data_IF_189370550478
#
_entry.id   IF_189370550478
#
_cell.length_a   1.000
_cell.length_b   1.000
_cell.length_c   1.000
_cell.angle_alpha   90.00
_cell.angle_beta   90.00
_cell.angle_gamma   90.00
#
_symmetry.space_group_name_H-M   'P 1'
#
loop_
_entity.id
_entity.type
_entity.pdbx_description
1 polymer ?
#
# COMPACT_ATOMS: atom_id res chain seq x y z
N UNK A 1 9.85 -39.95 -4.05
CA UNK A 1 10.76 -39.32 -4.32
C UNK A 1 12.09 -39.64 -4.21
N UNK A 2 13.52 -39.50 -4.39
CA UNK A 2 14.54 -40.41 -3.93
C UNK A 2 14.58 -39.94 -2.65
N UNK A 3 15.38 -40.40 -1.26
CA UNK A 3 15.66 -40.69 -0.31
C UNK A 3 16.24 -39.34 -0.23
N UNK A 4 17.36 -38.84 -0.76
CA UNK A 4 18.45 -37.99 -1.13
C UNK A 4 17.49 -36.46 -1.42
N UNK A 5 16.32 -36.27 -2.35
CA UNK A 5 15.39 -35.32 -2.36
C UNK A 5 14.67 -35.13 -1.25
N UNK A 6 14.20 -36.22 -0.61
CA UNK A 6 13.37 -35.96 0.82
C UNK A 6 14.12 -35.29 2.09
N UNK A 7 14.99 -35.51 2.03
CA UNK A 7 16.25 -35.04 3.01
C UNK A 7 16.07 -33.85 2.78
N UNK A 8 16.77 -33.29 1.57
CA UNK A 8 17.34 -32.32 1.28
C UNK A 8 15.64 -31.05 1.70
N UNK A 9 14.26 -31.42 1.14
CA UNK A 9 12.74 -31.10 1.41
C UNK A 9 12.90 -30.97 2.52
N UNK A 10 13.01 -31.89 3.47
CA UNK A 10 12.97 -31.96 4.83
C UNK A 10 13.65 -30.44 5.61
N UNK A 11 14.96 -30.66 5.19
CA UNK A 11 15.87 -29.66 5.52
C UNK A 11 15.13 -28.25 5.01
N UNK A 12 14.57 -27.75 4.34
CA UNK A 12 13.86 -26.63 4.31
C UNK A 12 14.90 -25.35 3.93
N UNK A 13 16.12 -26.09 3.19
CA UNK A 13 17.04 -24.98 3.68
C UNK A 13 16.27 -24.01 2.23
N UNK A 14 16.18 -24.42 0.87
CA UNK A 14 15.49 -23.86 -0.09
C UNK A 14 14.56 -22.58 0.70
N UNK A 15 13.23 -22.68 1.02
CA UNK A 15 12.52 -21.94 1.66
C UNK A 15 13.05 -21.46 2.51
N UNK A 16 14.05 -21.12 3.71
CA UNK A 16 14.77 -20.52 4.44
C UNK A 16 15.43 -19.60 3.87
N UNK A 17 16.02 -20.11 2.48
CA UNK A 17 17.32 -18.74 1.39
C UNK A 17 16.21 -17.88 0.83
N UNK A 18 14.89 -18.56 0.65
CA UNK A 18 14.05 -17.34 -0.43
C UNK A 18 13.45 -16.22 1.28
N UNK A 19 13.14 -16.57 2.22
CA UNK A 19 13.27 -15.51 2.90
C UNK A 19 13.86 -15.18 3.57
N UNK A 20 15.06 -15.10 3.68
CA UNK A 20 15.85 -14.32 3.88
C UNK A 20 17.13 -13.56 2.70
N UNK A 21 16.45 -13.96 1.67
CA UNK A 21 17.01 -12.97 0.22
C UNK A 21 16.83 -11.56 0.79
N UNK A 22 17.35 -10.44 -0.25
CA UNK A 22 17.13 -8.95 -0.43
C UNK A 22 16.38 -8.50 -1.06
N UNK A 23 15.46 -7.89 -0.15
CA UNK A 23 14.40 -7.11 -0.97
C UNK A 23 14.68 -5.76 -1.47
N UNK A 24 13.84 -5.54 -2.34
CA UNK A 24 13.84 -4.35 -3.35
C UNK A 24 12.46 -3.46 -2.62
N UNK A 25 12.92 -2.39 -3.01
CA UNK A 25 11.81 -1.13 -2.88
C UNK A 25 10.38 -1.07 -3.69
N UNK A 26 10.59 -2.21 -5.06
CA UNK A 26 9.51 -2.64 -5.52
C UNK A 26 9.05 -4.13 -6.04
N UNK A 27 9.65 -4.71 -4.88
CA UNK A 27 9.15 -6.02 -4.17
C UNK A 27 7.89 -6.14 -3.63
N UNK A 28 6.73 -7.00 -4.20
CA UNK A 28 5.90 -7.33 -3.51
C UNK A 28 5.65 -8.55 -2.23
N UNK A 29 5.70 -7.98 -1.76
CA UNK A 29 6.85 -8.66 0.12
C UNK A 29 5.03 -9.32 0.37
N UNK A 30 5.49 -10.68 0.36
CA UNK A 30 4.20 -11.45 1.10
C UNK A 30 4.24 -11.42 2.57
N UNK A 31 2.75 -10.79 2.87
CA UNK A 31 2.77 -10.15 4.60
C UNK A 31 1.80 -11.23 5.03
N UNK A 32 0.87 -11.56 4.16
CA UNK A 32 -0.29 -12.83 4.37
C UNK A 32 0.15 -14.04 3.84
N UNK A 33 -0.04 -15.15 3.77
CA UNK A 33 -0.26 -16.38 3.18
C UNK A 33 -0.67 -17.48 3.73
N UNK A 34 -1.66 -18.40 3.08
CA UNK A 34 -2.39 -19.99 3.99
C UNK A 34 -1.71 -20.31 3.06
N UNK A 35 -0.70 -21.84 2.95
CA UNK A 35 -0.87 -22.24 1.51
C UNK A 35 -1.07 -23.90 2.42
N UNK A 36 -2.10 -24.61 2.19
CA UNK A 36 -2.38 -26.30 2.26
C UNK A 36 -2.54 -26.83 0.83
N UNK A 37 -1.53 -28.00 1.08
CA UNK A 37 -2.02 -28.67 -0.11
C UNK A 37 -3.47 -29.62 0.62
N UNK A 38 -3.81 -30.08 -0.56
CA UNK A 38 -5.85 -29.74 -0.60
C UNK A 38 -6.20 -31.43 0.64
N UNK A 39 -6.96 -31.87 1.06
CA UNK A 39 -7.86 -32.51 2.07
C UNK A 39 -6.96 -34.32 2.27
N UNK A 40 -6.88 -34.46 1.31
CA UNK A 40 -5.76 -36.10 1.16
C UNK A 40 -4.63 -35.95 1.27
N UNK A 41 -3.91 -35.17 1.27
CA UNK A 41 -2.57 -34.97 1.36
C UNK A 41 -1.93 -33.78 1.69
N UNK A 42 -1.54 -33.25 2.98
CA UNK A 42 -1.07 -32.45 3.94
C UNK A 42 0.49 -32.82 3.90
N UNK A 43 0.82 -32.65 2.93
CA UNK A 43 2.84 -32.93 2.94
C UNK A 43 3.01 -31.55 3.07
N UNK A 44 2.86 -30.64 2.33
CA UNK A 44 3.09 -29.22 2.72
C UNK A 44 2.30 -28.61 3.72
N UNK A 45 2.51 -27.58 4.24
CA UNK A 45 1.56 -26.68 4.99
C UNK A 45 2.45 -25.31 4.94
N UNK A 46 2.07 -23.87 4.83
CA UNK A 46 3.09 -22.90 5.01
C UNK A 46 2.28 -21.59 5.42
N UNK A 47 2.10 -21.13 6.44
CA UNK A 47 2.08 -19.99 6.56
C UNK A 47 2.65 -18.82 6.78
N UNK A 48 2.36 -17.42 6.67
CA UNK A 48 3.17 -16.52 6.97
C UNK A 48 2.06 -15.58 7.32
N UNK A 49 2.51 -14.34 8.38
CA UNK A 49 1.33 -13.93 8.64
C UNK A 49 2.25 -12.28 9.32
N UNK A 50 2.20 -10.93 8.89
CA UNK A 50 2.67 -9.81 9.49
C UNK A 50 2.22 -9.25 10.41
N UNK A 51 3.25 -8.88 11.50
CA UNK A 51 3.13 -7.73 12.59
C UNK A 51 3.90 -6.94 13.03
N UNK A 52 3.12 -5.70 12.91
CA UNK A 52 4.05 -4.42 13.72
C UNK A 52 4.38 -4.51 14.52
N UNK A 53 5.45 -4.13 14.84
CA UNK A 53 6.44 -4.66 16.00
C UNK A 53 7.30 -3.12 16.83
N UNK A 54 6.93 -2.71 17.84
CA UNK A 54 7.88 -1.26 18.18
C UNK A 54 8.95 -1.65 18.48
N UNK A 55 9.86 -0.32 17.99
CA UNK A 55 11.23 -0.79 17.75
C UNK A 55 11.80 -0.85 19.56
N UNK A 56 10.92 -0.05 20.14
CA UNK A 56 11.74 -0.97 21.79
C UNK A 56 11.06 -2.30 22.15
N UNK A 57 10.88 -3.38 21.13
CA UNK A 57 10.80 -4.57 21.98
C UNK A 57 11.06 -5.14 20.83
N UNK A 58 12.30 -5.18 19.81
CA UNK A 58 13.07 -5.88 18.58
C UNK A 58 14.00 -6.69 19.52
N UNK A 59 14.78 -6.23 20.03
CA UNK A 59 15.94 -7.27 21.26
C UNK A 59 14.83 -8.41 21.93
N UNK A 60 13.41 -7.90 22.29
CA UNK A 60 12.82 -9.42 23.06
C UNK A 60 12.28 -10.21 21.99
N UNK A 61 11.87 -9.73 20.89
CA UNK A 61 11.22 -10.29 19.62
C UNK A 61 12.15 -11.05 18.80
N UNK A 62 13.27 -10.82 18.53
CA UNK A 62 14.05 -11.48 18.26
C UNK A 62 14.54 -12.64 18.93
N UNK A 63 14.67 -12.73 20.70
CA UNK A 63 14.96 -13.98 21.38
C UNK A 63 14.36 -14.95 21.29
N UNK A 64 12.80 -14.84 20.41
CA UNK A 64 12.21 -16.29 20.72
C UNK A 64 11.59 -16.22 18.95
N UNK A 65 11.82 -17.32 18.56
CA UNK A 65 11.19 -17.90 16.96
C UNK A 65 9.96 -18.02 17.23
N UNK A 66 8.82 -17.74 18.40
CA UNK A 66 7.40 -18.07 18.27
C UNK A 66 7.18 -16.66 18.21
N UNK A 67 5.71 -16.84 17.06
CA UNK A 67 5.14 -15.32 16.74
C UNK A 67 4.54 -14.63 17.59
N UNK A 68 4.82 -12.95 17.20
CA UNK A 68 4.31 -12.15 18.07
C UNK A 68 2.95 -11.91 18.28
N UNK A 69 2.16 -12.30 16.83
CA UNK A 69 0.84 -12.25 16.48
C UNK A 69 0.57 -13.27 16.17
N UNK A 70 -0.73 -14.41 15.92
CA UNK A 70 -1.03 -15.28 15.52
C UNK A 70 -2.43 -14.70 14.53
N UNK A 71 -3.05 -15.59 13.90
CA UNK A 71 -4.01 -15.50 12.90
C UNK A 71 -5.28 -15.53 13.59
N UNK A 72 -6.00 -14.79 13.74
CA UNK A 72 -7.10 -13.69 14.81
C UNK A 72 -6.86 -13.21 15.42
N UNK A 73 -5.70 -13.00 16.18
CA UNK A 73 -5.01 -12.14 16.40
C UNK A 73 -5.12 -10.47 16.31
N UNK A 74 -5.14 -9.60 16.78
CA UNK A 74 -4.73 -7.90 16.60
C UNK A 74 -6.50 -7.68 16.24
N UNK A 75 -7.66 -8.69 16.91
CA UNK A 75 -8.78 -7.62 16.99
C UNK A 75 -9.22 -7.16 17.97
N UNK A 76 -9.94 -5.90 17.86
CA UNK A 76 -10.31 -5.19 19.64
C UNK A 76 -11.22 -5.73 20.40
N UNK A 77 -10.24 -5.95 21.52
CA UNK A 77 -11.18 -6.52 23.02
C UNK A 77 -11.90 -5.85 23.58
N UNK A 78 -12.38 -5.72 24.96
CA UNK A 78 -13.10 -5.11 25.93
C UNK A 78 -12.96 -6.32 26.75
N UNK A 79 -11.46 -6.23 27.98
CA UNK A 79 -11.63 -6.80 29.28
C UNK A 79 -11.13 -6.39 30.10
N UNK A 80 -11.68 -6.98 31.31
CA UNK A 80 -11.16 -5.85 32.83
C UNK A 80 -11.80 -4.30 33.02
N UNK A 81 -12.69 -4.06 31.69
CA UNK A 81 -13.36 -2.68 32.23
C UNK A 81 -12.10 -1.65 30.90
N UNK A 82 -10.95 -2.68 30.52
CA UNK A 82 -9.91 -1.94 29.19
C UNK A 82 -10.14 -1.78 27.99
N UNK A 83 -10.21 -1.15 26.81
CA UNK A 83 -10.13 -1.53 25.46
C UNK A 83 -8.84 -1.74 25.49
N UNK A 84 -8.74 -2.53 24.14
CA UNK A 84 -7.80 -3.08 23.54
C UNK A 84 -7.35 -2.71 22.19
N UNK A 85 -7.10 -1.92 21.87
CA UNK A 85 -7.46 -1.38 20.33
C UNK A 85 -6.78 -2.78 19.00
N UNK A 86 -5.83 -3.75 19.49
CA UNK A 86 -5.61 -4.56 18.59
C UNK A 86 -5.40 -6.21 19.98
N UNK A 87 -5.84 -6.12 20.61
CA UNK A 87 -5.75 -7.12 21.58
C UNK A 87 -4.83 -7.37 22.41
N UNK A 88 -4.12 -6.83 22.40
CA UNK A 88 -2.54 -7.10 23.60
C UNK A 88 -2.58 -5.56 24.24
N UNK A 89 -1.22 -5.39 25.51
CA UNK A 89 -1.17 -4.01 26.03
C UNK A 89 0.51 -3.80 25.02
N UNK A 90 0.99 -4.93 24.52
CA UNK A 90 2.56 -5.08 24.14
C UNK A 90 2.59 -4.30 23.55
N UNK A 91 1.91 -3.21 22.23
CA UNK A 91 1.96 -2.63 21.01
C UNK A 91 2.18 -3.26 20.12
N UNK A 92 1.87 -4.61 19.59
CA UNK A 92 2.12 -5.29 18.55
C UNK A 92 0.44 -5.04 17.87
N UNK A 93 0.71 -4.65 16.39
CA UNK A 93 -0.16 -4.24 15.77
C UNK A 93 -0.41 -5.12 14.05
N UNK A 94 -1.74 -5.25 14.24
CA UNK A 94 -2.02 -5.95 12.80
C UNK A 94 -1.84 -5.23 11.07
N UNK A 95 -0.36 -5.41 10.67
CA UNK A 95 -0.60 -4.63 9.23
C UNK A 95 -2.05 -5.41 8.76
N UNK A 96 -2.16 -7.09 8.65
CA UNK A 96 -3.37 -7.35 8.05
C UNK A 96 -3.98 -8.21 8.74
N UNK A 97 -5.32 -8.05 8.95
CA UNK A 97 -6.41 -8.34 9.82
C UNK A 97 -6.86 -9.84 9.62
N UNK A 98 -6.80 -10.74 10.16
CA UNK A 98 -7.55 -11.60 10.03
C UNK A 98 -8.97 -12.47 10.24
N UNK A 99 -10.31 -11.66 9.64
CA UNK A 99 -11.35 -11.66 9.45
C UNK A 99 -12.08 -13.50 9.60
N UNK A 100 -11.75 -13.98 10.74
CA UNK A 100 -12.97 -15.20 10.95
C UNK A 100 -13.82 -15.32 11.60
N UNK A 101 -14.74 -14.15 11.60
CA UNK A 101 -15.77 -14.48 11.94
C UNK A 101 -16.81 -15.51 12.14
N UNK A 102 -17.52 -16.08 13.42
CA UNK A 102 -18.16 -17.34 13.41
C UNK A 102 -18.87 -17.70 12.72
N UNK A 103 -19.70 -16.67 11.96
CA UNK A 103 -20.43 -16.54 11.13
C UNK A 103 -20.81 -16.56 9.39
N UNK A 104 -19.18 -16.42 9.04
CA UNK A 104 -18.76 -16.40 7.68
C UNK A 104 -18.63 -17.93 7.53
N UNK A 105 -18.54 -18.07 6.19
CA UNK A 105 -18.35 -19.30 5.73
C UNK A 105 -16.75 -19.45 5.32
N UNK A 106 -15.90 -18.05 4.77
CA UNK A 106 -14.76 -18.53 4.90
C UNK A 106 -13.99 -17.20 5.27
N UNK A 107 -12.91 -17.18 5.94
CA UNK A 107 -12.04 -16.26 6.44
C UNK A 107 -11.42 -15.12 5.44
N UNK A 108 -11.29 -13.75 5.65
CA UNK A 108 -10.59 -13.16 4.75
C UNK A 108 -9.67 -12.71 5.15
N UNK A 109 -8.37 -11.90 4.58
CA UNK A 109 -7.55 -11.15 5.05
C UNK A 109 -8.08 -9.56 4.95
N UNK A 110 -8.09 -8.68 5.14
CA UNK A 110 -8.12 -7.07 5.27
C UNK A 110 -7.00 -6.12 5.44
N UNK A 111 -6.37 -5.63 4.73
CA UNK A 111 -5.28 -4.45 5.04
C UNK A 111 -5.96 -3.78 5.85
N UNK A 112 -5.15 -3.03 7.15
CA UNK A 112 -5.46 -2.62 8.04
C UNK A 112 -5.68 -1.08 7.66
N UNK A 113 -6.67 -0.39 8.12
CA UNK A 113 -7.63 0.68 7.17
C UNK A 113 -6.75 1.95 7.46
N UNK A 114 -6.00 2.34 8.61
CA UNK A 114 -5.16 2.78 8.26
C UNK A 114 -3.73 3.15 7.48
N UNK A 115 -3.27 2.18 7.21
CA UNK A 115 -1.95 2.08 6.07
C UNK A 115 -2.85 2.28 5.36
N UNK A 116 -4.09 1.80 4.51
CA UNK A 116 -5.04 2.33 3.28
C UNK A 116 -5.23 3.68 2.90
N UNK A 117 -5.42 4.32 4.11
CA UNK A 117 -6.55 5.41 4.42
C UNK A 117 -4.46 7.03 4.03
N UNK A 118 -3.51 6.73 4.69
CA UNK A 118 -2.64 6.81 5.34
C UNK A 118 -1.99 7.08 3.54
N UNK A 119 -1.58 6.02 2.70
CA UNK A 119 -1.31 5.91 1.54
C UNK A 119 -2.73 6.34 0.10
N UNK A 120 -3.64 6.65 0.54
CA UNK A 120 -4.32 7.20 -0.03
C UNK A 120 -5.16 5.82 -1.04
N UNK A 121 -4.96 4.48 -0.82
CA UNK A 121 -5.49 3.63 -1.17
C UNK A 121 -6.30 3.53 -1.94
N UNK A 122 -6.89 3.67 -3.47
CA UNK A 122 -8.07 2.98 -3.67
C UNK A 122 -8.25 1.38 -4.12
N UNK A 123 -9.33 1.15 -4.01
CA UNK A 123 -9.70 -0.11 -3.74
C UNK A 123 -10.44 -0.77 -5.42
N UNK A 124 -9.74 -1.37 -6.66
CA UNK A 124 -10.09 -1.92 -7.83
C UNK A 124 -11.00 -2.99 -7.46
N UNK A 125 -12.11 -2.97 -7.45
CA UNK A 125 -13.23 -4.54 -6.80
C UNK A 125 -13.15 -5.28 -7.86
N UNK A 126 -12.85 -4.69 -8.82
CA UNK A 126 -12.88 -5.40 -10.04
C UNK A 126 -11.69 -6.62 -10.10
N UNK A 127 -10.29 -6.15 -10.12
CA UNK A 127 -9.17 -6.79 -10.16
C UNK A 127 -8.94 -7.49 -8.49
N UNK A 128 -8.95 -6.86 -7.35
CA UNK A 128 -9.19 -7.09 -6.39
C UNK A 128 -7.49 -6.73 -5.65
N UNK A 129 -7.72 -5.58 -6.11
CA UNK A 129 -5.80 -4.93 -5.93
C UNK A 129 -6.70 -3.28 -5.21
N UNK A 130 -5.24 -3.18 -4.46
CA UNK A 130 -5.35 -1.68 -3.79
C UNK A 130 -4.14 -0.97 -5.16
N UNK A 131 -4.74 0.45 -5.45
CA UNK A 131 -4.08 1.17 -6.28
C UNK A 131 -3.39 2.63 -5.44
N UNK A 132 -2.68 3.05 -5.79
CA UNK A 132 -2.24 5.00 -6.56
C UNK A 132 -2.13 5.45 -7.14
N UNK A 133 -2.62 6.78 -7.53
CA UNK A 133 -2.10 7.26 -8.38
C UNK A 133 -1.33 8.43 -7.95
N UNK A 134 -0.21 8.01 -9.01
CA UNK A 134 1.45 8.75 -8.75
C UNK A 134 1.16 10.12 -9.41
N UNK A 135 2.77 11.16 -9.06
CA UNK A 135 2.43 12.21 -9.84
C UNK A 135 2.08 12.61 -11.25
N UNK A 136 1.79 11.49 -12.46
CA UNK A 136 2.23 11.35 -13.48
C UNK A 136 0.75 10.83 -13.95
N UNK A 137 -0.68 10.84 -12.80
CA UNK A 137 -1.52 10.08 -12.92
C UNK A 137 -1.61 8.80 -13.41
N UNK A 138 -0.27 7.75 -13.33
CA UNK A 138 -0.36 6.54 -13.41
C UNK A 138 -0.92 5.54 -12.10
N UNK A 139 -1.50 4.67 -12.73
CA UNK A 139 -2.18 3.54 -11.75
C UNK A 139 -0.69 3.04 -11.26
N UNK A 140 -0.62 2.93 -9.59
CA UNK A 140 0.34 2.09 -9.30
C UNK A 140 0.16 1.33 -7.79
N UNK A 141 0.07 -0.43 -8.70
CA UNK A 141 -0.09 -1.15 -7.57
C UNK A 141 0.65 -1.66 -6.48
N UNK A 142 -0.01 -1.16 -5.30
CA UNK A 142 0.53 -1.49 -4.18
C UNK A 142 0.21 -2.21 -3.22
N UNK A 143 -1.09 -3.26 -3.13
CA UNK A 143 -1.65 -4.67 -2.84
C UNK A 143 -2.38 -5.44 -3.29
N UNK A 144 -1.85 -6.62 -3.41
CA UNK A 144 -2.86 -7.75 -4.30
C UNK A 144 -3.46 -8.30 -2.77
N UNK A 145 -4.62 -8.51 -2.77
CA UNK A 145 -5.37 -9.16 -1.80
C UNK A 145 -6.09 -9.99 -2.34
N UNK A 146 -5.35 -11.66 -1.49
CA UNK A 146 -6.40 -13.01 -2.27
C UNK A 146 -6.70 -13.68 -1.38
N UNK A 147 -7.66 -14.23 -1.28
CA UNK A 147 -8.16 -15.13 -0.01
C UNK A 147 -6.96 -15.69 0.86
N UNK A 148 -5.60 -16.22 0.28
CA UNK A 148 -5.24 -17.15 1.28
C UNK A 148 -3.53 -16.43 0.92
N UNK A 149 -3.69 -15.15 0.13
CA UNK A 149 -2.35 -15.06 0.00
C UNK A 149 -2.44 -12.84 -0.84
N UNK A 150 -1.80 -12.52 0.70
CA UNK A 150 -1.30 -10.56 0.50
C UNK A 150 -0.33 -10.67 0.12
N UNK A 151 0.00 -9.82 -0.87
CA UNK A 151 1.24 -9.47 -1.21
C UNK A 151 1.08 -7.03 -1.11
N UNK A 152 2.01 -7.31 -0.50
CA UNK A 152 2.41 -5.15 -0.45
C UNK A 152 3.67 -5.42 -0.71
N UNK A 153 3.71 -3.85 -1.53
CA UNK A 153 5.01 -3.59 -2.06
C UNK A 153 5.61 -2.86 -0.73
N UNK A 154 6.71 -3.59 -1.16
CA UNK A 154 7.83 -3.06 0.14
C UNK A 154 7.98 -1.63 0.24
N UNK A 155 7.77 -0.52 -0.89
CA UNK A 155 8.41 0.64 -0.70
C UNK A 155 7.33 1.80 0.50
N UNK A 156 5.71 0.85 0.49
CA UNK A 156 4.74 1.77 1.41
C UNK A 156 4.61 1.35 2.66
N UNK A 157 5.38 -0.32 2.77
CA UNK A 157 5.06 -0.58 4.04
C UNK A 157 6.22 0.26 4.93
N UNK A 158 7.90 0.33 4.58
CA UNK A 158 8.80 1.09 4.60
C UNK A 158 8.52 2.78 4.99
N UNK A 159 7.61 3.09 4.07
CA UNK A 159 6.99 4.54 4.74
C UNK A 159 6.05 4.79 5.82
N UNK A 160 5.31 3.97 5.80
CA UNK A 160 4.30 3.33 6.63
C UNK A 160 5.00 3.33 8.47
N UNK A 161 6.10 2.15 8.26
CA UNK A 161 6.91 1.85 9.38
C UNK A 161 7.91 2.84 10.31
N UNK A 162 8.34 4.06 9.05
CA UNK A 162 8.87 5.15 9.60
C UNK A 162 7.88 6.21 10.91
N UNK A 163 6.69 5.89 10.33
CA UNK A 163 5.73 7.10 11.29
C UNK A 163 5.14 6.13 12.24
N UNK A 164 4.70 4.95 12.36
CA UNK A 164 4.88 4.41 13.27
C UNK A 164 5.87 4.05 14.25
N UNK A 165 6.63 4.08 14.01
CA UNK A 165 8.45 3.93 14.77
C UNK A 165 8.01 1.74 15.07
N UNK A 166 8.04 1.49 14.08
CA UNK A 166 8.31 0.34 13.90
C UNK A 166 8.70 -0.66 13.26
N UNK A 167 9.25 -1.75 13.52
CA UNK A 167 9.33 -2.82 11.81
C UNK A 167 8.37 -3.54 11.64
N UNK A 168 8.59 -4.55 10.73
CA UNK A 168 7.45 -5.42 10.24
C UNK A 168 8.62 -6.69 10.44
N UNK A 169 7.33 -7.51 11.05
CA UNK A 169 7.78 -8.71 11.72
C UNK A 169 7.32 -9.58 10.51
N UNK A 170 7.90 -10.23 9.22
CA UNK A 170 7.65 -11.19 8.92
C UNK A 170 7.59 -12.90 9.19
N UNK A 171 6.33 -12.77 10.04
CA UNK A 171 6.17 -14.40 11.13
C UNK A 171 6.19 -15.49 10.00
N UNK A 172 6.64 -16.89 10.29
CA UNK A 172 6.51 -18.02 8.99
C UNK A 172 6.08 -19.16 9.94
N UNK A 173 5.85 -20.25 9.49
CA UNK A 173 5.64 -21.43 9.27
C UNK A 173 5.11 -22.47 8.63
N UNK A 174 6.58 -23.23 8.37
CA UNK A 174 6.21 -24.05 7.29
C UNK A 174 6.67 -25.99 7.54
N UNK A 175 5.39 -26.64 7.51
CA UNK A 175 5.95 -27.83 7.73
C UNK A 175 5.95 -28.44 6.55
N UNK A 176 6.76 -29.91 6.00
CA UNK A 176 6.97 -30.61 5.50
C UNK A 176 7.05 -32.34 6.02
N UNK A 177 6.19 -33.11 5.73
CA UNK A 177 6.40 -34.40 6.15
C UNK A 177 6.30 -35.39 5.01
N UNK A 178 7.12 -36.34 6.01
CA UNK A 178 7.54 -37.52 4.66
C UNK A 178 7.12 -39.09 5.47
N UNK A 179 6.30 -39.73 4.16
CA UNK A 179 6.09 -41.37 4.61
C UNK A 179 7.54 -42.17 5.11
N UNK A 180 8.45 -41.48 5.15
CA UNK A 180 10.04 -42.19 5.24
C UNK A 180 10.36 -42.48 6.68
N UNK A 181 10.77 -43.45 7.11
CA UNK A 181 11.10 -43.74 8.83
C UNK A 181 11.79 -42.26 9.01
N UNK A 182 12.53 -42.22 10.57
CA UNK A 182 13.37 -41.44 10.71
C UNK A 182 14.77 -41.85 10.80
N UNK A 183 14.86 -43.50 10.35
CA UNK A 183 16.03 -44.05 9.96
C UNK A 183 16.61 -44.74 8.57
N UNK A 184 15.42 -44.40 7.76
CA UNK A 184 15.71 -44.44 6.49
C UNK A 184 15.86 -42.76 5.96
N UNK A 185 15.32 -41.95 6.68
CA UNK A 185 16.09 -40.75 6.63
C UNK A 185 17.23 -40.00 7.52
N UNK A 186 17.97 -40.99 7.68
CA UNK A 186 19.17 -41.01 8.56
C UNK A 186 19.30 -40.28 9.75
N UNK A 187 17.82 -39.92 10.19
CA UNK A 187 17.63 -38.79 11.13
C UNK A 187 17.47 -39.78 13.02
N UNK A 188 18.41 -39.39 13.70
CA UNK A 188 18.38 -39.59 15.22
C UNK A 188 17.57 -39.18 15.58
N UNK A 189 16.29 -39.64 15.83
CA UNK A 189 15.46 -38.68 16.95
C UNK A 189 15.11 -39.58 19.02
N UNK A 190 16.42 -40.41 18.71
CA UNK A 190 16.50 -41.05 20.41
C UNK A 190 16.72 -40.10 20.96
N UNK A 191 17.55 -39.39 20.73
CA UNK A 191 18.74 -38.25 21.33
C UNK A 191 17.51 -37.01 22.02
N UNK A 192 16.16 -37.33 21.52
CA UNK A 192 15.03 -36.32 21.90
C UNK A 192 14.85 -36.07 23.46
N UNK A 193 14.90 -35.42 24.38
CA UNK A 193 14.25 -35.05 26.02
C UNK A 193 12.78 -35.39 25.26
N UNK A 194 12.39 -35.97 26.72
CA UNK A 194 10.75 -36.41 26.98
C UNK A 194 10.27 -34.44 27.20
N UNK A 195 9.82 -34.65 25.57
CA UNK A 195 8.71 -33.17 25.79
C UNK A 195 8.84 -32.83 24.44
N UNK A 196 8.74 -33.91 23.42
CA UNK A 196 8.57 -33.58 22.25
C UNK A 196 8.89 -32.73 20.87
N UNK A 197 9.83 -32.32 21.25
CA UNK A 197 10.15 -30.93 19.96
C UNK A 197 11.62 -31.47 19.73
N UNK A 198 12.00 -32.09 18.59
CA UNK A 198 14.01 -32.71 17.99
C UNK A 198 14.22 -31.78 17.70
N UNK A 199 15.81 -31.46 17.96
CA UNK A 199 16.80 -30.76 17.37
C UNK A 199 16.53 -29.13 17.46
N UNK A 200 15.91 -28.66 18.32
CA UNK A 200 15.35 -26.67 18.09
C UNK A 200 17.24 -26.56 18.44
N UNK A 201 17.22 -25.67 17.32
CA UNK A 201 18.63 -24.92 16.96
C UNK A 201 17.95 -23.69 16.80
N UNK A 202 17.86 -22.84 17.48
CA UNK A 202 17.66 -21.02 17.52
C UNK A 202 18.79 -20.47 16.48
N UNK A 203 18.39 -19.94 15.47
CA UNK A 203 19.74 -19.58 14.74
C UNK A 203 18.76 -17.57 14.70
N UNK A 204 19.73 -17.13 14.86
CA UNK A 204 19.86 -15.89 14.57
C UNK A 204 20.87 -15.25 14.25
N UNK A 205 20.49 -14.26 12.68
CA UNK A 205 21.55 -13.22 12.02
C UNK A 205 20.90 -12.08 11.68
N UNK A 206 21.83 -10.97 12.50
CA UNK A 206 21.19 -9.53 12.56
C UNK A 206 19.27 -8.94 12.59
N UNK A 207 18.64 -9.35 12.05
CA UNK A 207 17.23 -9.10 11.87
C UNK A 207 16.26 -10.83 11.81
N UNK A 208 16.84 -11.48 11.83
CA UNK A 208 16.19 -13.21 11.75
C UNK A 208 16.13 -13.94 12.63
N UNK A 209 14.93 -14.84 13.23
CA UNK A 209 15.39 -15.67 14.09
C UNK A 209 15.00 -16.65 13.53
N UNK A 210 14.57 -18.27 13.66
CA UNK A 210 14.42 -18.82 13.23
C UNK A 210 14.46 -20.62 14.13
N UNK A 211 13.74 -21.44 14.39
CA UNK A 211 13.84 -22.27 14.86
C UNK A 211 13.50 -23.84 13.93
N UNK A 212 14.39 -24.80 13.29
CA UNK A 212 14.30 -25.79 12.25
C UNK A 212 14.34 -26.95 13.25
N UNK A 213 13.09 -27.92 13.64
CA UNK A 213 12.83 -29.30 13.97
C UNK A 213 12.58 -30.06 13.41
N UNK A 214 12.46 -31.33 13.94
CA UNK A 214 11.72 -32.81 13.54
C UNK A 214 11.08 -33.18 14.14
N UNK A 215 10.00 -34.12 13.88
CA UNK A 215 9.16 -34.96 14.95
C UNK A 215 8.73 -36.16 14.04
N UNK A 216 8.74 -37.13 15.14
CA UNK A 216 8.13 -38.55 14.85
C UNK A 216 6.85 -37.92 15.30
N UNK A 217 6.44 -39.08 14.26
CA UNK A 217 4.61 -38.70 13.99
C UNK A 217 4.02 -40.12 13.75
N UNK A 218 5.11 -41.18 13.59
CA UNK A 218 4.37 -42.27 13.68
C UNK A 218 3.17 -42.63 14.53
N UNK A 219 2.09 -43.26 13.67
CA UNK A 219 0.55 -43.34 14.45
C UNK A 219 -0.31 -42.42 14.32
N UNK A 220 0.18 -41.01 14.16
CA UNK A 220 -0.56 -39.88 14.53
C UNK A 220 -1.36 -39.91 12.73
N UNK A 221 -0.80 -40.12 12.04
CA UNK A 221 -1.13 -39.87 10.53
C UNK A 221 -0.68 -40.93 9.63
N UNK A 222 -0.81 -41.19 8.20
CA UNK A 222 0.17 -41.89 6.83
C UNK A 222 1.55 -41.69 6.99
N UNK A 223 2.13 -40.48 7.65
CA UNK A 223 3.61 -39.57 7.63
C UNK A 223 3.99 -40.50 8.65
N UNK A 224 5.45 -40.72 8.93
CA UNK A 224 6.31 -40.56 9.61
C UNK A 224 6.80 -39.83 10.16
N UNK A 225 7.44 -38.55 9.62
CA UNK A 225 8.46 -37.83 10.12
C UNK A 225 7.58 -36.19 9.34
N UNK A 226 7.75 -35.56 10.48
CA UNK A 226 7.36 -34.37 10.17
C UNK A 226 8.73 -33.25 10.21
N UNK A 227 9.11 -32.31 9.30
CA UNK A 227 9.80 -30.99 9.56
C UNK A 227 9.28 -29.67 9.65
N UNK A 228 9.42 -28.73 11.03
CA UNK A 228 8.58 -27.85 11.17
C UNK A 228 9.97 -26.30 11.23
N UNK A 229 9.66 -25.62 10.32
CA UNK A 229 10.45 -24.17 9.96
C UNK A 229 9.89 -22.93 10.63
N UNK A 230 9.94 -22.99 11.71
CA UNK A 230 9.13 -21.23 12.24
C UNK A 230 10.72 -20.56 12.40
N UNK A 231 9.86 -19.18 12.15
CA UNK A 231 10.66 -17.68 12.70
C UNK A 231 9.89 -16.65 12.46
N UNK A 232 11.02 -16.01 12.44
CA UNK A 232 10.32 -14.56 11.87
C UNK A 232 11.17 -13.41 11.70
N UNK A 233 11.72 -12.86 10.43
CA UNK A 233 12.40 -11.73 9.79
C UNK A 233 11.72 -10.31 9.98
N UNK A 234 12.68 -9.56 10.63
CA UNK A 234 12.52 -8.28 10.80
C UNK A 234 12.63 -7.39 9.60
N UNK A 235 11.76 -6.52 9.31
CA UNK A 235 12.49 -5.37 8.03
C UNK A 235 12.41 -3.95 8.93
N UNK A 236 13.18 -3.20 8.65
CA UNK A 236 13.67 -2.38 9.28
C UNK A 236 12.82 -1.28 8.67
N UNK A 237 12.17 0.26 8.84
CA UNK A 237 11.63 0.95 8.29
C UNK A 237 12.90 1.69 7.41
N UNK A 238 12.41 2.91 6.54
CA UNK A 238 13.25 3.44 5.56
C UNK A 238 14.43 4.85 6.42
N UNK A 239 15.02 5.05 6.50
CA UNK A 239 15.91 6.81 7.22
C UNK A 239 14.79 7.46 7.21
N UNK A 240 14.52 8.03 8.33
CA UNK A 240 13.95 9.29 8.07
C UNK A 240 13.86 10.30 6.95
N UNK A 241 15.32 10.23 6.41
CA UNK A 241 15.64 10.72 5.12
C UNK A 241 14.98 10.28 3.86
N UNK A 242 15.57 9.45 3.78
CA UNK A 242 14.91 8.13 2.40
C UNK A 242 13.50 8.08 2.20
N UNK A 243 12.85 8.20 3.30
CA UNK A 243 11.25 8.23 3.43
C UNK A 243 10.57 9.55 3.02
N UNK A 244 11.11 10.61 2.84
CA UNK A 244 10.58 11.82 2.38
C UNK A 244 10.11 12.55 3.84
N UNK A 245 9.84 11.70 4.58
CA UNK A 245 9.20 12.38 6.25
C UNK A 245 10.35 12.49 7.03
N UNK A 246 11.12 13.26 7.01
CA UNK A 246 12.28 13.82 8.00
C UNK A 246 11.77 14.71 8.60
N UNK A 247 11.42 14.13 10.14
CA UNK A 247 11.27 15.32 11.10
C UNK A 247 10.82 16.38 10.61
N UNK A 248 9.25 16.70 10.13
CA UNK A 248 8.78 17.69 10.50
C UNK A 248 8.61 17.95 9.00
N UNK A 249 9.09 17.90 7.87
CA UNK A 249 9.11 18.47 6.49
C UNK A 249 6.91 18.02 6.53
N UNK A 250 6.55 19.27 6.68
CA UNK A 250 5.40 19.70 6.07
C UNK A 250 4.55 19.03 5.17
N UNK A 251 3.68 18.19 5.21
CA UNK A 251 2.81 17.52 3.83
C UNK A 251 3.29 17.92 2.69
N UNK A 252 3.16 17.12 2.04
CA UNK A 252 4.55 17.34 0.44
C UNK A 252 3.78 18.83 0.32
N UNK A 253 4.32 20.01 0.41
CA UNK A 253 3.54 21.38 -0.21
C UNK A 253 3.83 20.53 -1.37
N UNK A 254 2.34 21.23 -1.72
CA UNK A 254 1.50 21.38 -3.26
C UNK A 254 2.33 22.17 -3.89
N UNK A 255 3.31 21.90 -4.81
CA UNK A 255 3.73 22.76 -6.03
C UNK A 255 2.54 23.36 -6.65
N UNK A 256 2.73 24.91 -6.51
CA UNK A 256 1.76 25.18 -7.72
C UNK A 256 2.34 25.99 -8.73
N UNK A 257 1.73 26.08 -9.94
CA UNK A 257 2.83 26.94 -10.59
C UNK A 257 2.21 28.14 -10.72
N UNK A 258 2.68 29.36 -11.45
CA UNK A 258 2.39 30.40 -11.41
C UNK A 258 2.08 30.73 -13.64
N UNK A 259 1.15 31.35 -13.60
CA UNK A 259 0.54 31.39 -14.58
C UNK A 259 -0.11 32.88 -14.58
N UNK A 260 0.09 33.34 -16.56
CA UNK A 260 -0.47 34.58 -16.69
C UNK A 260 -1.56 34.95 -16.42
N UNK A 261 -1.78 36.11 -15.67
CA UNK A 261 -3.12 36.49 -14.69
C UNK A 261 -3.75 37.99 -15.70
N UNK A 262 -2.53 38.63 -16.40
CA UNK A 262 -3.08 39.98 -16.98
C UNK A 262 -2.39 40.14 -18.73
N UNK A 263 -2.82 41.03 -18.69
CA UNK A 263 -2.26 41.64 -20.33
C UNK A 263 -1.03 42.13 -20.37
N UNK A 264 -0.31 42.27 -19.28
CA UNK A 264 0.62 43.04 -18.96
C UNK A 264 1.80 41.93 -18.62
N UNK A 265 1.38 40.46 -18.95
CA UNK A 265 2.02 39.54 -18.69
C UNK A 265 2.24 39.04 -17.43
N UNK A 266 1.92 39.80 -16.32
CA UNK A 266 2.17 39.23 -14.68
C UNK A 266 1.72 37.78 -14.61
N UNK A 267 2.71 37.08 -13.55
CA UNK A 267 2.40 35.57 -13.76
C UNK A 267 2.09 35.53 -11.97
N UNK A 268 1.28 34.85 -11.43
CA UNK A 268 0.85 34.53 -10.11
C UNK A 268 0.81 32.93 -9.88
N UNK A 269 0.93 32.38 -9.07
CA UNK A 269 0.84 31.20 -8.24
C UNK A 269 -1.13 30.76 -8.39
N UNK A 270 -1.25 29.34 -8.55
CA UNK A 270 -2.78 29.17 -8.39
C UNK A 270 -2.92 28.55 -6.98
N UNK A 271 -1.81 28.58 -6.05
CA UNK A 271 -1.70 28.01 -4.76
C UNK A 271 -3.27 29.01 -4.08
N UNK A 272 -4.15 28.15 -3.57
CA UNK A 272 -5.45 28.87 -2.91
C UNK A 272 -5.38 29.95 -2.20
N UNK A 273 -4.48 29.58 -1.35
CA UNK A 273 -4.25 30.34 -0.10
C UNK A 273 -3.26 32.04 -0.35
N UNK A 274 -3.20 32.19 -1.66
CA UNK A 274 -2.49 33.29 -2.06
C UNK A 274 -3.50 33.83 -2.88
N UNK A 275 -4.34 33.65 -3.56
CA UNK A 275 -5.15 34.13 -4.45
C UNK A 275 -6.48 34.83 -3.34
N UNK A 276 -6.97 36.17 -3.81
CA UNK A 276 -7.98 37.11 -3.20
C UNK A 276 -9.40 35.96 -3.34
N UNK A 277 -10.10 36.50 -2.78
CA UNK A 277 -11.64 35.54 -2.59
C UNK A 277 -12.39 36.86 -1.66
N UNK A 278 -13.48 35.72 -1.44
CA UNK A 278 -14.62 36.55 -0.93
C UNK A 278 -14.13 37.09 0.76
N UNK A 279 -13.10 36.57 1.20
CA UNK A 279 -12.53 36.51 2.95
C UNK A 279 -12.05 38.01 2.93
N UNK A 280 -11.19 38.62 1.86
CA UNK A 280 -10.19 39.33 1.44
C UNK A 280 -9.05 39.71 2.43
N UNK A 281 -8.70 38.75 2.42
CA UNK A 281 -6.99 38.01 3.50
C UNK A 281 -6.03 38.43 2.49
N UNK A 282 -6.10 38.58 0.84
CA UNK A 282 -4.95 38.68 -0.01
C UNK A 282 -5.71 39.93 -0.97
N UNK A 283 -6.22 41.16 -0.73
CA UNK A 283 -7.00 41.75 -1.42
C UNK A 283 -6.30 42.42 -2.64
N UNK A 284 -4.78 42.37 -2.65
CA UNK A 284 -4.02 42.73 -3.98
C UNK A 284 -3.86 41.46 -4.81
N UNK A 285 -3.81 40.20 -4.16
CA UNK A 285 -4.15 39.35 -5.49
C UNK A 285 -4.91 39.06 -6.43
N UNK A 286 -4.90 38.23 -7.23
CA UNK A 286 -5.65 38.28 -8.69
C UNK A 286 -6.94 37.01 -7.86
N UNK A 287 -8.01 37.87 -8.41
CA UNK A 287 -9.29 37.36 -8.01
C UNK A 287 -9.50 35.62 -8.26
N UNK A 288 -9.91 34.87 -6.95
CA UNK A 288 -9.85 33.12 -7.74
C UNK A 288 -10.93 32.98 -8.82
N UNK A 289 -11.76 33.87 -9.35
CA UNK A 289 -12.33 33.64 -10.17
C UNK A 289 -12.14 34.83 -11.69
N UNK A 290 -10.50 35.11 -11.40
CA UNK A 290 -10.21 35.87 -12.81
C UNK A 290 -10.09 34.36 -13.78
N UNK A 291 -10.51 34.98 -15.43
CA UNK A 291 -10.38 33.69 -16.39
C UNK A 291 -8.40 33.52 -16.54
N UNK A 292 -8.21 32.71 -16.51
CA UNK A 292 -6.89 32.22 -17.36
C UNK A 292 -6.76 31.60 -18.82
N UNK A 293 -6.03 32.38 -19.39
CA UNK A 293 -6.44 31.98 -21.03
C UNK A 293 -5.83 30.89 -21.71
N UNK A 294 -5.40 29.92 -22.92
CA UNK A 294 -5.11 28.64 -23.06
C UNK A 294 -4.98 28.85 -24.60
N UNK A 295 -4.24 28.63 -25.33
CA UNK A 295 -4.00 28.03 -26.26
C UNK A 295 -4.82 26.94 -26.89
N UNK A 296 -5.74 26.53 -27.65
CA UNK A 296 -6.72 25.16 -27.80
C UNK A 296 -6.19 24.24 -27.51
N UNK A 297 -4.31 24.39 -28.06
CA UNK A 297 -4.33 22.94 -28.44
C UNK A 297 -3.40 22.06 -27.00
N UNK A 298 -3.92 23.13 -25.67
CA UNK A 298 -4.00 22.57 -24.44
C UNK A 298 -4.62 21.38 -24.66
N UNK A 299 -5.74 21.56 -25.29
CA UNK A 299 -7.28 20.01 -25.19
C UNK A 299 -6.66 18.83 -25.95
N UNK A 300 -5.68 19.23 -27.39
CA UNK A 300 -5.14 18.30 -28.32
C UNK A 300 -4.98 16.73 -27.50
N UNK A 301 -4.20 16.47 -26.41
CA UNK A 301 -3.57 15.03 -25.91
C UNK A 301 -4.75 14.88 -25.10
N UNK A 302 -6.13 15.04 -24.47
CA UNK A 302 -7.28 15.10 -24.12
C UNK A 302 -8.15 14.11 -24.88
N UNK A 303 -7.88 14.83 -25.93
CA UNK A 303 -8.94 14.46 -27.22
C UNK A 303 -8.26 12.90 -28.11
N UNK A 304 -6.92 12.98 -28.06
CA UNK A 304 -5.92 11.92 -28.64
C UNK A 304 -6.11 10.29 -27.57
N UNK A 305 -6.51 10.55 -26.00
CA UNK A 305 -7.01 10.06 -25.24
C UNK A 305 -8.54 9.58 -24.88
N UNK A 306 -8.86 9.30 -26.00
CA UNK A 306 -10.85 9.27 -25.55
C UNK A 306 -11.20 8.13 -24.28
N UNK A 307 -10.08 7.30 -24.34
CA UNK A 307 -10.77 5.76 -23.16
C UNK A 307 -10.11 6.42 -21.78
N UNK A 308 -9.54 7.81 -21.50
CA UNK A 308 -9.15 7.95 -20.38
C UNK A 308 -9.83 9.52 -19.63
N UNK A 309 -10.12 10.24 -20.95
CA UNK A 309 -10.53 11.61 -20.65
C UNK A 309 -11.64 11.75 -21.53
N UNK A 310 -12.63 12.61 -20.78
CA UNK A 310 -13.52 12.85 -21.63
C UNK A 310 -13.92 14.74 -21.47
N UNK A 311 -13.97 15.25 -22.94
CA UNK A 311 -13.70 16.92 -22.99
C UNK A 311 -15.47 17.18 -23.72
N UNK A 312 -15.60 17.61 -22.95
CA UNK A 312 -17.22 18.61 -23.16
C UNK A 312 -16.55 20.11 -23.33
N UNK A 313 -18.00 21.02 -23.88
CA UNK A 313 -17.78 22.34 -24.21
C UNK A 313 -17.69 23.14 -22.28
N UNK A 314 -18.02 22.47 -21.81
CA UNK A 314 -17.72 22.85 -19.97
C UNK A 314 -16.42 22.45 -19.10
N UNK A 315 -16.33 21.51 -19.88
CA UNK A 315 -15.32 20.52 -18.67
C UNK A 315 -14.70 19.50 -19.14
N UNK A 316 -13.49 19.29 -18.56
CA UNK A 316 -12.44 18.45 -19.31
C UNK A 316 -12.41 17.22 -18.18
N UNK A 317 -12.82 16.25 -17.91
CA UNK A 317 -13.38 15.25 -17.08
C UNK A 317 -12.29 13.78 -17.37
N UNK A 318 -11.61 13.32 -16.39
CA UNK A 318 -11.22 11.69 -15.83
C UNK A 318 -11.59 10.92 -15.03
N UNK A 319 -11.50 9.84 -14.88
CA UNK A 319 -11.73 9.30 -13.19
C UNK A 319 -11.34 9.69 -11.91
N UNK A 320 -10.38 11.05 -12.27
CA UNK A 320 -9.81 11.15 -11.09
C UNK A 320 -9.65 12.54 -10.69
N UNK A 321 -10.13 13.36 -11.85
CA UNK A 321 -10.22 14.63 -11.73
C UNK A 321 -11.46 15.63 -12.42
N UNK A 322 -12.02 16.47 -12.44
CA UNK A 322 -12.64 16.98 -13.71
C UNK A 322 -12.41 18.64 -12.93
N UNK A 323 -12.33 19.33 -14.63
CA UNK A 323 -11.90 20.67 -14.51
C UNK A 323 -13.11 21.35 -15.39
N UNK A 324 -13.74 22.35 -14.66
CA UNK A 324 -14.50 23.66 -15.65
C UNK A 324 -13.42 24.60 -16.96
N UNK A 325 -14.29 24.29 -18.00
CA UNK A 325 -13.15 25.13 -19.09
C UNK A 325 -14.49 25.97 -19.92
N UNK A 326 -13.72 26.86 -20.08
CA UNK A 326 -14.28 27.09 -21.50
C UNK A 326 -14.12 26.79 -22.76
N UNK A 327 -14.99 26.54 -23.25
CA UNK A 327 -14.16 25.54 -24.68
C UNK A 327 -14.87 26.09 -25.81
N UNK A 328 -15.68 27.37 -26.07
CA UNK A 328 -16.68 27.91 -26.65
C UNK A 328 -15.94 28.74 -28.23
N UNK A 329 -14.96 29.43 -27.36
CA UNK A 329 -13.77 30.26 -29.07
C UNK A 329 -13.25 28.95 -29.74
N UNK A 330 -13.14 29.25 -30.98
CA UNK A 330 -12.41 28.41 -32.34
C UNK A 330 -10.23 28.27 -31.79
N UNK A 331 -9.77 29.14 -31.15
CA UNK A 331 -8.45 29.45 -31.33
C UNK A 331 -7.75 29.22 -29.80
N UNK A 332 -9.02 29.54 -28.74
CA UNK A 332 -8.17 29.84 -26.79
C UNK A 332 -9.85 28.53 -25.95
N UNK A 333 -9.09 28.15 -24.90
CA UNK A 333 -10.06 27.78 -23.58
C UNK A 333 -9.39 28.71 -22.66
N UNK A 334 -10.76 28.88 -21.63
CA UNK A 334 -10.70 29.54 -20.42
C UNK A 334 -10.96 28.44 -19.33
N UNK A 335 -10.15 28.98 -18.33
CA UNK A 335 -10.48 28.16 -17.20
C UNK A 335 -10.08 29.45 -15.56
N UNK A 336 -11.18 29.07 -14.67
CA UNK A 336 -11.16 29.76 -13.54
C UNK A 336 -9.96 29.57 -12.88
N UNK A 337 -8.99 30.63 -12.15
CA UNK A 337 -7.59 30.51 -11.79
C UNK A 337 -7.83 29.62 -11.10
N UNK A 338 -8.79 29.96 -9.81
CA UNK A 338 -8.97 28.10 -8.79
C UNK A 338 -8.89 27.24 -9.23
N UNK A 339 -9.02 27.22 -10.43
CA UNK A 339 -9.42 25.19 -11.01
C UNK A 339 -8.00 24.69 -11.05
N UNK A 340 -7.25 25.98 -11.40
CA UNK A 340 -6.43 25.06 -11.78
C UNK A 340 -5.61 24.48 -10.51
N UNK A 341 -5.62 24.88 -9.21
CA UNK A 341 -5.19 24.32 -8.13
C UNK A 341 -5.55 23.38 -7.91
N UNK A 342 -6.41 21.94 -8.41
CA UNK A 342 -6.90 20.87 -8.09
C UNK A 342 -6.12 19.92 -9.28
N UNK A 343 -5.53 20.68 -10.35
CA UNK A 343 -5.26 19.76 -11.20
C UNK A 343 -3.35 19.20 -10.31
N UNK A 344 -3.05 17.96 -10.44
CA UNK A 344 -2.25 17.15 -10.47
C UNK A 344 -0.69 18.47 -10.94
N UNK A 345 0.43 18.30 -10.58
CA UNK A 345 1.58 19.16 -10.91
C UNK A 345 1.89 19.19 -12.17
N UNK A 346 1.98 17.50 -12.67
CA UNK A 346 2.23 17.72 -14.35
C UNK A 346 1.02 17.89 -15.08
N UNK A 347 -0.22 18.08 -14.55
CA UNK A 347 -1.21 18.66 -15.27
C UNK A 347 -0.93 20.26 -15.38
N UNK A 348 -0.60 20.56 -14.28
CA UNK A 348 -0.87 22.03 -14.03
C UNK A 348 0.47 22.85 -15.06
N UNK A 349 1.59 21.76 -14.95
CA UNK A 349 3.00 22.17 -16.15
C UNK A 349 2.62 21.87 -17.30
N UNK A 350 1.42 20.85 -17.91
CA UNK A 350 1.41 21.06 -19.38
C UNK A 350 -0.05 22.34 -19.44
N UNK A 351 -0.89 22.35 -18.79
CA UNK A 351 -1.39 23.79 -18.80
C UNK A 351 -0.75 25.01 -18.84
N UNK A 352 0.25 25.02 -18.34
CA UNK A 352 0.87 25.97 -18.11
C UNK A 352 1.90 26.35 -19.16
N UNK A 353 2.64 25.57 -20.75
CA UNK A 353 2.77 25.49 -21.65
C UNK A 353 2.30 26.07 -22.95
N UNK A 354 0.76 26.12 -22.71
CA UNK A 354 0.01 26.61 -23.41
C UNK A 354 -0.79 27.77 -22.76
N UNK A 355 -0.27 28.50 -21.81
CA UNK A 355 -0.95 29.57 -20.85
C UNK A 355 -0.47 30.85 -22.34
N UNK A 356 -1.31 31.68 -22.42
CA UNK A 356 -1.26 32.76 -23.37
C UNK A 356 -1.98 34.18 -22.62
N UNK A 357 -1.50 35.31 -22.99
CA UNK A 357 -1.90 36.34 -22.85
C UNK A 357 -3.64 36.45 -22.39
N UNK A 358 -4.08 37.18 -21.94
CA UNK A 358 -5.66 37.38 -21.65
C UNK A 358 -6.14 38.09 -23.14
N UNK A 359 -6.88 37.22 -23.96
CA UNK A 359 -7.61 37.17 -24.86
C UNK A 359 -9.46 37.72 -24.89
N UNK A 360 -9.97 38.80 -24.79
CA UNK A 360 -11.10 38.72 -24.57
C UNK A 360 -11.94 37.86 -23.09
N UNK A 361 -13.16 38.00 -23.35
CA UNK A 361 -13.96 37.70 -22.39
C UNK A 361 -13.74 35.77 -22.08
N UNK A 362 -14.72 35.15 -21.35
CA UNK A 362 -15.25 33.86 -21.07
C UNK A 362 -16.62 34.15 -22.36
N UNK A 363 -17.34 32.74 -22.81
CA UNK A 363 -18.28 32.38 -23.38
C UNK A 363 -19.43 33.40 -22.48
N UNK A 364 -20.41 33.54 -22.84
CA UNK A 364 -21.86 34.14 -22.26
C UNK A 364 -22.20 32.32 -21.38
N UNK A 365 -22.28 31.54 -22.12
CA UNK A 365 -22.85 30.01 -21.76
C UNK A 365 -21.90 29.54 -20.37
N UNK A 366 -20.43 30.17 -20.42
CA UNK A 366 -19.75 29.84 -19.40
C UNK A 366 -19.77 30.23 -17.87
N UNK A 367 -20.33 31.19 -18.60
CA UNK A 367 -20.25 32.48 -17.12
C UNK A 367 -21.23 32.28 -16.63
N UNK A 368 -22.84 32.06 -17.36
CA UNK A 368 -24.27 31.93 -16.73
C UNK A 368 -24.04 30.17 -16.20
N UNK A 369 -23.27 29.09 -16.34
CA UNK A 369 -23.35 27.74 -15.83
C UNK A 369 -22.07 27.95 -14.66
N UNK A 370 -21.31 29.01 -15.04
CA UNK A 370 -19.88 28.60 -13.58
C UNK A 370 -19.58 29.26 -12.71
N UNK A 371 -20.62 30.77 -12.90
CA UNK A 371 -20.47 32.20 -12.20
C UNK A 371 -22.12 32.13 -11.36
N UNK A 372 -23.21 32.08 -12.12
CA UNK A 372 -24.17 32.38 -11.93
C UNK A 372 -25.27 31.19 -11.71
N UNK A 373 -24.86 29.94 -11.78
CA UNK A 373 -25.39 28.50 -11.38
C UNK A 373 -26.68 28.72 -12.19
N UNK A 374 -26.83 28.83 -13.40
CA UNK A 374 -27.63 28.84 -14.26
C UNK A 374 -28.01 27.84 -15.30
N UNK A 375 -28.78 26.83 -16.10
CA UNK A 375 -28.78 26.46 -16.87
C UNK A 375 -28.47 27.62 -18.33
N UNK A 376 -27.64 26.82 -19.16
CA UNK A 376 -28.02 27.26 -20.48
C UNK A 376 -27.50 26.22 -21.45
N UNK A 377 -27.73 26.41 -22.75
CA UNK A 377 -27.69 25.37 -23.73
C UNK A 377 -26.09 25.41 -24.28
N UNK A 378 -25.36 24.54 -24.96
CA UNK A 378 -24.57 25.10 -25.88
C UNK A 378 -24.80 25.08 -27.13
N UNK A 379 -24.39 26.16 -27.42
CA UNK A 379 -24.86 26.63 -28.69
C UNK A 379 -23.88 26.14 -30.23
#
# INVERSE_FOLDING_TARGET
MTLDKERERLSQTKTLAKLRRPLRLTDMVTVYQIKTQGPDKLYQERYIYSALIPVNRIKETLSNSAWDLGLGDGMPISGGGKYHRHGTENGVEPLIIYNDRYYAQEAWPEICEEFRHFHGLYHDRQRDKYLKIDEDLAEVVVAIVEPKHVRIRLREILEWLVLKEMQLSIQFRCWERSEHSPEELGLNLAELKEGGSAWTTLHSDKLICWRHSYGDIRGMCHYQVDSCLEGKRLIEPLSKFESGYAGGSPPPQRHYIKFIVNVHGDEYTCAPEKLNDFSGVNPDAPFHLTPIHFSKQVLDRYYHEPNKYTVKDSSVETSWWSMKIDNHASDKVCVMFRDLCHLPYTEQLHWRMHNILPEGEVSETFFRRNVQGEWASSD
#
